data_IF_107356475617
#
_entry.id   IF_107356475617
#
_cell.length_a   1.000
_cell.length_b   1.000
_cell.length_c   1.000
_cell.angle_alpha   90.00
_cell.angle_beta   90.00
_cell.angle_gamma   90.00
#
_symmetry.space_group_name_H-M   'P 1'
#
loop_
_entity.id
_entity.type
_entity.pdbx_description
1 polymer ?
#
# COMPACT_ATOMS: atom_id res chain seq x y z
N UNK A 1 2.49 28.61 30.92
CA UNK A 1 1.66 29.43 29.36
C UNK A 1 2.37 29.36 28.83
N UNK A 2 3.00 28.37 27.54
CA UNK A 2 3.81 28.58 26.49
C UNK A 2 2.80 29.19 25.56
N UNK A 3 3.51 30.45 24.54
CA UNK A 3 3.50 30.99 23.47
C UNK A 3 4.24 29.90 22.13
N UNK A 4 3.54 29.05 21.49
CA UNK A 4 4.29 28.50 21.08
C UNK A 4 3.26 29.50 19.43
N UNK A 5 4.72 30.14 19.22
CA UNK A 5 4.61 30.88 18.23
C UNK A 5 4.54 30.34 16.74
N UNK A 6 3.60 30.27 16.55
CA UNK A 6 3.16 29.93 15.45
C UNK A 6 3.87 30.64 14.03
N UNK A 7 4.78 29.76 13.32
CA UNK A 7 5.40 30.74 12.22
C UNK A 7 3.84 31.09 11.64
N UNK A 8 3.72 32.76 11.12
CA UNK A 8 3.22 33.41 10.49
C UNK A 8 2.93 32.06 9.25
N UNK A 9 2.08 31.81 8.86
CA UNK A 9 1.92 31.13 7.35
C UNK A 9 2.07 32.20 6.30
N UNK A 10 2.67 32.59 5.17
CA UNK A 10 2.97 33.71 4.58
C UNK A 10 1.62 33.41 3.56
N UNK A 11 0.54 32.08 3.50
CA UNK A 11 -0.98 32.10 2.62
C UNK A 11 -1.89 32.41 2.95
N UNK A 12 -1.78 33.25 4.61
CA UNK A 12 -2.82 34.05 5.24
C UNK A 12 -2.86 35.12 4.60
N UNK A 13 -1.67 35.86 4.21
CA UNK A 13 -2.10 36.91 3.36
C UNK A 13 -2.28 37.26 2.40
N UNK A 14 -2.50 36.54 1.56
CA UNK A 14 -3.17 36.26 0.58
C UNK A 14 -4.91 36.74 0.42
N UNK A 15 -5.63 37.01 -0.33
CA UNK A 15 -6.85 36.95 -0.27
C UNK A 15 -7.67 35.67 -0.25
N UNK A 16 -9.11 36.06 0.39
CA UNK A 16 -9.34 34.74 0.69
C UNK A 16 -9.74 34.01 -0.30
N UNK A 17 -10.71 34.53 -1.65
CA UNK A 17 -10.49 34.02 -3.06
C UNK A 17 -9.44 32.91 -3.73
N UNK A 18 -8.35 33.94 -3.61
CA UNK A 18 -6.70 33.17 -4.05
C UNK A 18 -6.55 31.94 -3.31
N UNK A 19 -6.77 31.82 -1.99
CA UNK A 19 -6.10 30.52 -1.33
C UNK A 19 -7.35 29.30 -1.39
N UNK A 20 -8.53 30.15 -1.82
CA UNK A 20 -9.40 29.06 -1.49
C UNK A 20 -9.37 27.84 -3.53
N UNK A 21 -8.84 29.17 -4.24
CA UNK A 21 -8.74 28.46 -5.52
C UNK A 21 -7.55 27.70 -5.73
N UNK A 22 -6.51 28.15 -4.83
CA UNK A 22 -4.84 27.58 -5.05
C UNK A 22 -5.26 26.16 -4.25
N UNK A 23 -6.61 25.87 -3.43
CA UNK A 23 -6.31 24.55 -2.63
C UNK A 23 -7.35 23.67 -2.96
N UNK A 24 -8.40 24.42 -3.87
CA UNK A 24 -8.84 23.33 -4.84
C UNK A 24 -8.35 23.07 -6.06
N UNK A 25 -7.62 23.92 -6.83
CA UNK A 25 -6.73 23.23 -7.62
C UNK A 25 -5.42 22.44 -7.35
N UNK A 26 -4.80 22.46 -6.54
CA UNK A 26 -3.52 21.80 -5.43
C UNK A 26 -4.71 20.25 -5.28
N UNK A 27 -5.65 20.39 -4.54
CA UNK A 27 -6.26 19.19 -4.20
C UNK A 27 -6.84 18.19 -5.44
N UNK A 28 -7.44 18.74 -6.36
CA UNK A 28 -7.54 18.61 -8.27
C UNK A 28 -6.30 17.89 -8.72
N UNK A 29 -5.39 18.27 -8.45
CA UNK A 29 -4.04 18.12 -9.13
C UNK A 29 -3.21 17.14 -8.43
N UNK A 30 -3.61 17.06 -7.23
CA UNK A 30 -3.01 15.86 -6.44
C UNK A 30 -4.02 14.59 -6.72
N UNK A 31 -4.73 14.52 -6.90
CA UNK A 31 -6.24 14.21 -7.13
C UNK A 31 -5.71 13.10 -8.18
N UNK A 32 -5.41 13.67 -9.31
CA UNK A 32 -5.40 13.34 -10.86
C UNK A 32 -4.17 12.67 -10.44
N UNK A 33 -3.27 12.99 -9.75
CA UNK A 33 -1.88 12.55 -9.91
C UNK A 33 -1.98 10.82 -9.00
N UNK A 34 -2.71 10.96 -8.25
CA UNK A 34 -3.01 9.81 -7.37
C UNK A 34 -3.72 8.88 -8.52
N UNK A 35 -4.74 9.22 -9.17
CA UNK A 35 -5.63 8.37 -10.10
C UNK A 35 -4.58 7.91 -10.91
N UNK A 36 -3.64 8.95 -11.58
CA UNK A 36 -2.23 8.38 -12.42
C UNK A 36 -1.23 7.26 -12.54
N UNK A 37 -1.62 7.09 -10.91
CA UNK A 37 -0.19 6.70 -10.15
C UNK A 37 -1.13 5.40 -9.76
N UNK A 38 -2.61 5.38 -9.38
CA UNK A 38 -3.36 3.94 -9.29
C UNK A 38 -3.33 3.31 -10.80
N UNK A 39 -3.34 3.78 -11.55
CA UNK A 39 -3.65 3.59 -12.86
C UNK A 39 -2.27 2.72 -13.49
N UNK A 40 -1.21 3.24 -13.15
CA UNK A 40 0.01 3.04 -13.65
C UNK A 40 0.23 1.87 -12.42
N UNK A 41 0.24 2.28 -11.62
CA UNK A 41 0.30 0.54 -10.69
C UNK A 41 -0.61 -0.39 -11.08
N UNK A 42 -2.07 -0.49 -11.27
CA UNK A 42 -2.77 -1.41 -11.88
C UNK A 42 -2.37 -2.25 -13.07
N UNK A 43 -2.04 -1.46 -14.00
CA UNK A 43 -1.00 -1.89 -15.12
C UNK A 43 0.37 -2.45 -15.17
N UNK A 44 1.46 -2.12 -14.31
CA UNK A 44 2.25 -2.67 -13.48
C UNK A 44 2.12 -4.01 -13.14
N UNK A 45 1.48 -3.84 -12.15
CA UNK A 45 0.86 -5.47 -11.30
C UNK A 45 0.18 -6.31 -12.43
N UNK A 46 -0.24 -6.09 -12.91
CA UNK A 46 -1.52 -6.90 -14.51
C UNK A 46 -0.47 -7.23 -15.33
N UNK A 47 0.62 -6.73 -15.74
CA UNK A 47 1.57 -7.24 -16.78
C UNK A 47 3.07 -7.59 -16.19
N UNK A 48 3.00 -7.78 -14.57
CA UNK A 48 4.15 -8.06 -13.71
C UNK A 48 4.73 -9.91 -14.38
N UNK A 49 5.80 -9.98 -14.54
CA UNK A 49 6.72 -11.55 -14.95
C UNK A 49 7.59 -11.34 -13.63
N UNK A 50 7.74 -12.50 -13.42
CA UNK A 50 9.27 -12.65 -12.47
C UNK A 50 10.58 -13.00 -13.82
N UNK A 51 10.62 -13.00 -14.93
CA UNK A 51 11.59 -13.14 -15.54
C UNK A 51 12.16 -11.37 -16.60
N UNK A 52 11.22 -10.68 -15.71
CA UNK A 52 11.49 -9.22 -16.72
C UNK A 52 12.86 -8.71 -15.59
N UNK A 53 13.37 -7.86 -16.71
CA UNK A 53 14.86 -7.34 -16.07
C UNK A 53 14.49 -6.29 -15.16
N UNK A 54 14.93 -7.01 -13.47
CA UNK A 54 14.42 -6.10 -12.19
C UNK A 54 16.38 -5.23 -12.06
N UNK A 55 15.98 -4.59 -10.97
CA UNK A 55 17.39 -4.55 -10.38
C UNK A 55 18.42 -5.33 -9.84
N UNK A 56 17.98 -6.48 -9.52
CA UNK A 56 18.93 -7.97 -9.24
C UNK A 56 18.88 -8.51 -10.27
N UNK A 57 18.70 -8.86 -11.08
CA UNK A 57 18.41 -9.59 -12.63
C UNK A 57 18.89 -8.17 -13.65
N UNK A 58 19.81 -8.05 -14.25
CA UNK A 58 19.62 -8.17 -15.79
C UNK A 58 19.51 -9.05 -16.80
N UNK A 59 18.80 -9.23 -17.21
CA UNK A 59 18.53 -10.53 -18.31
C UNK A 59 18.74 -9.87 -19.32
N UNK A 60 18.87 -10.22 -20.51
CA UNK A 60 18.78 -10.17 -22.11
C UNK A 60 17.43 -10.31 -22.52
N UNK A 61 16.68 -10.55 -21.81
CA UNK A 61 14.81 -10.81 -22.03
C UNK A 61 14.25 -9.48 -22.35
N UNK A 62 13.35 -9.75 -23.47
CA UNK A 62 12.64 -8.65 -23.50
C UNK A 62 11.33 -8.17 -22.55
N UNK A 63 11.28 -7.01 -22.07
CA UNK A 63 10.72 -6.33 -21.20
C UNK A 63 9.18 -6.69 -21.58
N UNK A 64 8.29 -7.30 -20.59
CA UNK A 64 7.27 -7.49 -20.46
C UNK A 64 6.12 -6.62 -20.29
N UNK A 65 6.80 -6.10 -19.01
CA UNK A 65 5.61 -4.85 -18.23
C UNK A 65 5.40 -3.50 -18.99
N UNK A 66 4.11 -3.60 -19.52
CA UNK A 66 3.46 -2.48 -20.13
C UNK A 66 3.99 -1.30 -19.87
N UNK A 67 4.09 -1.18 -18.51
CA UNK A 67 4.64 0.19 -18.08
C UNK A 67 5.93 0.60 -17.91
N UNK A 68 6.39 -0.57 -18.77
CA UNK A 68 8.03 -0.38 -18.81
C UNK A 68 9.19 -1.15 -17.90
N UNK A 69 10.49 -0.79 -18.00
CA UNK A 69 11.10 -0.78 -17.04
C UNK A 69 11.27 -0.31 -15.56
N UNK A 70 10.70 1.00 -15.48
CA UNK A 70 10.07 1.31 -14.14
C UNK A 70 8.99 0.88 -13.54
N UNK A 71 7.68 0.60 -14.13
CA UNK A 71 6.69 -0.61 -13.92
C UNK A 71 7.35 -2.24 -13.58
N UNK A 72 8.24 -2.56 -14.19
CA UNK A 72 8.84 -3.46 -13.94
C UNK A 72 9.28 -3.69 -12.43
N UNK A 73 10.42 -2.82 -11.96
CA UNK A 73 11.00 -2.20 -10.96
C UNK A 73 9.89 -2.60 -9.87
N UNK A 74 8.93 -1.29 -10.01
CA UNK A 74 8.27 -1.23 -9.27
C UNK A 74 6.82 -1.91 -8.43
N UNK A 75 6.42 -3.09 -9.77
CA UNK A 75 5.81 -4.77 -9.17
C UNK A 75 7.02 -5.19 -8.51
N UNK A 76 8.19 -5.52 -8.93
CA UNK A 76 8.75 -6.46 -8.18
C UNK A 76 9.21 -6.16 -6.95
N UNK A 77 9.38 -4.96 -6.48
CA UNK A 77 9.68 -4.00 -5.15
C UNK A 77 8.57 -3.92 -4.26
N UNK A 78 7.24 -3.93 -4.85
CA UNK A 78 5.85 -4.18 -4.06
C UNK A 78 5.61 -5.48 -3.87
N UNK A 79 5.57 -6.63 -4.66
CA UNK A 79 5.58 -8.11 -4.53
C UNK A 79 6.82 -8.44 -3.86
N UNK A 80 7.88 -8.21 -3.21
CA UNK A 80 8.85 -8.21 -2.69
C UNK A 80 8.09 -8.54 -1.69
N UNK A 81 7.99 -6.33 -0.97
CA UNK A 81 8.18 -5.82 -0.11
C UNK A 81 6.46 -6.71 0.86
N UNK A 82 5.63 -6.80 -0.15
CA UNK A 82 3.94 -6.25 0.50
C UNK A 82 3.48 -7.75 -0.09
N UNK A 83 3.98 -8.29 -1.09
CA UNK A 83 3.46 -9.76 -1.61
C UNK A 83 2.21 -8.96 -2.20
N UNK A 84 0.84 -9.72 -2.46
CA UNK A 84 -0.14 -9.64 -2.35
C UNK A 84 -1.04 -8.37 -1.91
N UNK A 85 -0.50 -8.07 -0.87
CA UNK A 85 -1.27 -6.62 -0.33
C UNK A 85 -0.75 -5.67 -1.12
N UNK A 86 0.12 -5.73 -1.53
CA UNK A 86 0.46 -4.37 -2.34
C UNK A 86 -0.25 -4.07 -3.70
N UNK A 87 -1.46 -5.06 -3.66
CA UNK A 87 -2.91 -4.49 -4.84
C UNK A 87 -3.51 -3.91 -3.82
N UNK A 88 -3.81 -3.37 -2.35
CA UNK A 88 -4.35 -2.90 -2.03
C UNK A 88 -4.21 -0.89 -2.42
N UNK A 89 -2.92 -1.09 -2.63
CA UNK A 89 -1.95 0.52 -2.97
C UNK A 89 -3.12 1.17 -4.63
N UNK A 90 -3.46 -0.03 -5.46
CA UNK A 90 -4.41 0.83 -6.25
C UNK A 90 -5.50 1.01 -6.00
N UNK A 91 -6.64 0.50 -5.12
CA UNK A 91 -7.90 0.98 -4.92
C UNK A 91 -8.18 2.41 -3.94
N UNK A 92 -6.24 1.87 -2.88
CA UNK A 92 -6.33 3.34 -2.29
C UNK A 92 -5.97 4.41 -2.47
N UNK A 93 -5.21 4.89 -3.49
CA UNK A 93 -4.49 5.45 -4.85
C UNK A 93 -6.10 6.39 -5.27
N UNK A 94 -7.07 5.29 -5.99
CA UNK A 94 -8.43 5.49 -6.83
C UNK A 94 -9.25 6.45 -5.70
N UNK A 95 -9.63 5.58 -4.57
CA UNK A 95 -10.07 6.38 -3.61
C UNK A 95 -9.83 7.51 -2.97
N UNK A 96 -8.50 8.20 -2.51
CA UNK A 96 -8.04 9.08 -2.32
C UNK A 96 -7.84 10.43 -3.26
N UNK A 97 -7.10 9.99 -5.03
CA UNK A 97 -7.41 10.78 -5.71
C UNK A 97 -8.76 10.89 -6.08
N UNK A 98 -9.72 10.22 -6.03
CA UNK A 98 -11.25 10.52 -6.65
C UNK A 98 -11.59 11.53 -5.29
N UNK A 99 -11.77 11.06 -4.43
CA UNK A 99 -11.96 12.23 -2.91
C UNK A 99 -11.36 13.31 -2.71
N UNK A 100 -10.15 13.32 -3.30
CA UNK A 100 -9.53 14.92 -3.58
C UNK A 100 -9.87 15.66 -5.23
N UNK A 101 -10.37 14.86 -6.45
CA UNK A 101 -11.14 15.31 -7.13
C UNK A 101 -12.46 15.69 -7.14
N UNK A 102 -13.38 15.59 -6.23
CA UNK A 102 -14.64 15.54 -5.72
C UNK A 102 -14.54 16.94 -4.59
N UNK A 103 -13.49 17.01 -4.12
CA UNK A 103 -13.32 18.08 -3.34
C UNK A 103 -13.98 17.47 -1.75
N UNK A 104 -14.17 16.00 -1.65
CA UNK A 104 -14.82 15.25 -0.71
C UNK A 104 -14.27 15.50 0.61
N UNK A 105 -15.11 16.60 1.57
CA UNK A 105 -13.83 16.74 2.83
C UNK A 105 -13.04 15.11 3.20
N UNK A 106 -12.07 15.12 3.55
CA UNK A 106 -11.09 14.27 4.35
C UNK A 106 -10.46 14.57 5.72
N UNK A 107 -11.62 14.23 6.49
CA UNK A 107 -11.44 13.98 7.93
C UNK A 107 -9.78 13.05 8.31
N UNK A 108 -9.32 13.99 9.23
CA UNK A 108 -8.37 13.49 9.64
C UNK A 108 -7.15 12.77 9.07
N UNK A 109 -6.59 13.12 7.72
CA UNK A 109 -6.01 12.91 6.80
C UNK A 109 -4.95 12.00 7.36
N UNK A 110 -4.17 12.75 8.08
CA UNK A 110 -2.91 11.94 8.79
C UNK A 110 -3.18 10.24 9.27
N UNK A 111 -4.43 10.33 10.03
CA UNK A 111 -4.97 9.53 10.82
C UNK A 111 -5.37 8.25 9.97
N UNK A 112 -6.30 8.37 8.54
CA UNK A 112 -6.55 7.63 7.40
C UNK A 112 -5.41 7.39 6.94
N UNK A 113 -4.44 7.84 6.97
CA UNK A 113 -3.02 7.72 6.13
C UNK A 113 -2.25 6.30 6.57
N UNK A 114 -1.94 6.81 8.53
CA UNK A 114 -1.16 5.54 9.08
C UNK A 114 -2.22 4.95 9.31
N UNK A 115 -3.63 4.68 9.31
CA UNK A 115 -4.30 3.49 9.62
C UNK A 115 -4.58 2.44 8.37
N UNK A 116 -4.56 3.15 6.95
CA UNK A 116 -4.22 2.48 5.76
C UNK A 116 -2.94 1.49 5.67
N UNK A 117 -1.65 2.27 5.97
CA UNK A 117 -0.42 1.91 6.65
C UNK A 117 -0.33 0.64 7.10
N UNK A 118 -0.89 0.89 8.43
CA UNK A 118 -1.58 -0.45 9.59
C UNK A 118 -2.13 -1.43 8.77
N UNK A 119 -3.24 -1.03 7.77
CA UNK A 119 -4.19 -2.01 7.14
C UNK A 119 -3.68 -3.10 6.30
N UNK A 120 -2.43 -1.95 4.93
CA UNK A 120 -2.25 -2.88 4.26
C UNK A 120 -1.00 -3.95 5.02
N UNK A 121 -0.08 -3.41 5.84
CA UNK A 121 0.81 -4.57 6.94
C UNK A 121 0.23 -5.37 7.36
N UNK A 122 -1.25 -5.94 8.21
CA UNK A 122 -2.46 -6.92 8.31
C UNK A 122 -2.54 -7.40 7.26
N UNK A 123 -2.48 -6.73 5.96
CA UNK A 123 -3.33 -7.61 4.90
C UNK A 123 -2.14 -8.25 4.09
N UNK A 124 -0.92 -7.69 4.59
CA UNK A 124 0.71 -8.84 4.28
C UNK A 124 0.65 -9.85 5.29
N UNK A 125 0.17 -9.78 6.51
CA UNK A 125 0.75 -10.77 7.47
C UNK A 125 -0.67 -11.87 7.04
N UNK A 126 -2.05 -11.83 6.48
CA UNK A 126 -2.91 -12.15 6.65
C UNK A 126 -2.55 -13.15 5.26
N UNK A 127 -1.84 -12.57 3.91
CA UNK A 127 -1.18 -13.24 3.04
C UNK A 127 -0.27 -14.54 3.37
N UNK A 128 0.19 -14.20 4.43
CA UNK A 128 1.66 -14.84 4.74
C UNK A 128 1.37 -15.98 5.38
N UNK A 129 0.17 -16.11 6.12
CA UNK A 129 -0.45 -16.97 6.43
C UNK A 129 -1.00 -18.06 5.68
N UNK A 130 -1.20 -17.63 4.68
CA UNK A 130 -2.23 -18.30 3.51
C UNK A 130 -0.96 -19.67 3.53
N UNK A 131 -1.46 -20.78 3.11
CA UNK A 131 -0.39 -21.74 2.20
C UNK A 131 -0.01 -21.39 1.08
N UNK A 132 1.23 -21.11 0.67
CA UNK A 132 1.97 -20.47 -0.55
C UNK A 132 1.77 -22.17 -1.53
N UNK A 133 1.10 -21.60 -2.99
CA UNK A 133 1.55 -22.67 -3.51
C UNK A 133 2.64 -22.99 -4.49
N UNK A 134 3.77 -24.30 -4.82
CA UNK A 134 4.51 -24.08 -5.40
C UNK A 134 4.74 -23.42 -6.42
N UNK A 135 4.01 -22.96 -7.27
CA UNK A 135 4.05 -22.10 -8.58
C UNK A 135 4.07 -20.74 -8.35
N UNK A 136 4.54 -20.41 -7.13
CA UNK A 136 4.72 -18.89 -6.74
C UNK A 136 6.09 -19.00 -6.97
N UNK A 137 6.57 -17.30 -7.78
CA UNK A 137 7.66 -17.63 -8.33
C UNK A 137 8.42 -16.95 -7.52
N UNK A 138 8.19 -16.26 -6.53
CA UNK A 138 9.28 -15.56 -5.23
C UNK A 138 9.55 -15.79 -4.04
N UNK A 139 10.93 -16.34 -3.93
CA UNK A 139 11.62 -16.70 -2.51
C UNK A 139 10.56 -16.02 -1.55
N UNK A 140 9.56 -15.06 -1.32
CA UNK A 140 9.24 -14.95 -0.22
C UNK A 140 7.74 -15.31 -0.23
N UNK A 141 7.02 -15.41 1.15
CA UNK A 141 5.50 -15.85 1.14
C UNK A 141 4.52 -14.97 0.18
N UNK A 142 3.20 -15.24 0.20
CA UNK A 142 2.54 -14.15 -0.46
C UNK A 142 2.28 -12.97 0.28
N UNK A 143 2.50 -11.76 1.32
CA UNK A 143 2.64 -11.41 1.99
C UNK A 143 4.41 -10.74 2.09
N UNK A 144 5.27 -11.09 1.01
CA UNK A 144 6.48 -10.56 0.63
C UNK A 144 7.44 -10.61 2.80
N UNK A 145 8.31 -9.89 2.48
CA UNK A 145 9.03 -9.87 2.99
C UNK A 145 8.55 -9.46 4.60
N UNK A 146 7.89 -8.27 4.62
CA UNK A 146 6.61 -7.80 5.55
C UNK A 146 5.75 -8.70 6.56
N UNK A 147 5.33 -9.07 5.38
CA UNK A 147 4.27 -10.30 6.27
C UNK A 147 4.75 -11.78 6.79
N UNK A 148 5.73 -12.45 6.13
CA UNK A 148 6.36 -13.34 6.58
C UNK A 148 6.85 -12.73 7.80
N UNK A 149 7.90 -11.23 7.65
CA UNK A 149 8.59 -10.88 9.19
C UNK A 149 7.41 -10.73 10.19
N UNK A 150 6.04 -10.25 10.13
CA UNK A 150 5.09 -10.33 10.74
C UNK A 150 4.22 -11.92 11.27
N UNK A 151 4.36 -12.58 10.16
CA UNK A 151 4.28 -14.40 10.34
C UNK A 151 4.45 -14.93 11.23
N UNK A 152 6.19 -15.06 11.11
CA UNK A 152 6.97 -15.32 11.90
C UNK A 152 7.30 -14.92 13.33
N UNK A 153 6.79 -13.75 13.30
CA UNK A 153 6.47 -13.26 14.97
C UNK A 153 5.12 -13.40 15.44
N UNK A 154 4.46 -13.88 14.72
CA UNK A 154 3.01 -14.27 15.45
C UNK A 154 2.64 -15.37 15.55
N UNK A 155 2.06 -16.17 14.10
CA UNK A 155 1.62 -17.29 13.91
C UNK A 155 2.91 -18.29 14.96
N UNK A 156 3.81 -17.74 13.89
CA UNK A 156 5.35 -18.74 14.17
C UNK A 156 6.00 -18.95 15.50
N UNK A 157 5.93 -18.05 16.47
CA UNK A 157 6.09 -18.16 18.05
C UNK A 157 4.79 -18.52 18.67
N UNK A 158 3.82 -18.39 18.18
CA UNK A 158 2.28 -19.66 18.88
C UNK A 158 2.13 -20.75 18.47
N UNK A 159 3.23 -21.08 16.91
CA UNK A 159 2.77 -22.54 16.58
C UNK A 159 3.93 -23.32 17.44
N UNK A 160 4.92 -22.77 18.12
CA UNK A 160 5.64 -23.85 19.62
C UNK A 160 4.73 -24.25 20.53
N UNK A 161 3.64 -23.49 20.30
CA UNK A 161 2.91 -23.99 21.73
C UNK A 161 1.49 -24.84 21.41
N UNK A 162 1.37 -24.33 20.24
CA UNK A 162 -0.54 -25.17 20.15
C UNK A 162 0.15 -25.82 18.43
N UNK A 163 1.00 -26.17 17.63
CA UNK A 163 1.32 -26.41 16.78
C UNK A 163 0.97 -25.68 15.31
N UNK A 164 1.59 -25.83 14.41
CA UNK A 164 1.97 -24.92 13.26
C UNK A 164 0.28 -24.31 12.72
N UNK A 165 -0.13 -25.28 12.42
CA UNK A 165 -1.89 -24.97 11.07
C UNK A 165 -2.82 -24.30 12.13
N UNK A 166 -2.86 -24.90 13.45
CA UNK A 166 -4.14 -24.28 14.63
C UNK A 166 -3.55 -22.65 14.79
N UNK A 167 -2.38 -22.15 14.78
CA UNK A 167 -1.45 -21.07 14.72
C UNK A 167 -1.63 -20.31 13.77
N UNK A 168 -1.49 -20.76 12.75
CA UNK A 168 -1.79 -19.84 11.07
C UNK A 168 -3.25 -19.82 11.07
N UNK A 169 -3.62 -20.89 11.32
CA UNK A 169 -5.37 -20.41 11.28
C UNK A 169 -6.04 -19.50 12.42
N UNK A 170 -5.46 -19.28 13.58
CA UNK A 170 -5.81 -18.50 14.11
C UNK A 170 -5.64 -16.80 14.20
N UNK A 171 -4.40 -17.15 13.76
CA UNK A 171 -3.70 -15.59 13.45
C UNK A 171 -4.61 -14.85 11.92
N UNK A 172 -4.59 -16.14 11.37
CA UNK A 172 -5.54 -15.46 9.51
C UNK A 172 -6.84 -14.87 9.90
N UNK A 173 -7.61 -15.92 10.68
CA UNK A 173 -8.68 -15.23 10.82
C UNK A 173 -8.67 -13.95 12.17
N UNK A 174 -7.92 -13.59 12.83
CA UNK A 174 -7.81 -12.46 13.62
C UNK A 174 -7.71 -11.53 12.59
N UNK A 175 -6.38 -11.73 11.80
CA UNK A 175 -5.77 -10.56 10.92
C UNK A 175 -6.99 -10.08 10.08
N UNK A 176 -7.74 -10.95 9.26
CA UNK A 176 -8.87 -10.71 8.64
C UNK A 176 -10.05 -9.65 9.08
N UNK A 177 -9.83 -10.26 10.43
CA UNK A 177 -10.86 -9.02 11.04
C UNK A 177 -10.57 -7.93 11.15
N UNK A 178 -9.53 -8.13 11.55
CA UNK A 178 -8.10 -6.52 11.89
C UNK A 178 -8.19 -5.44 10.44
N UNK A 179 -8.33 -6.59 9.35
CA UNK A 179 -7.97 -5.93 8.36
C UNK A 179 -9.43 -5.16 7.41
N UNK A 180 -10.14 -5.87 8.25
CA UNK A 180 -11.86 -5.38 7.54
C UNK A 180 -12.01 -4.14 7.88
N UNK A 181 -11.83 -3.94 9.15
CA UNK A 181 -11.79 -3.23 10.52
C UNK A 181 -11.34 -2.12 10.03
N UNK A 182 -9.61 -2.23 10.02
CA UNK A 182 -8.78 -0.21 9.46
C UNK A 182 -8.98 -0.55 8.19
N UNK A 183 -9.56 -1.43 7.57
CA UNK A 183 -9.79 -0.71 5.99
C UNK A 183 -11.37 0.33 5.88
N UNK A 184 -12.00 -0.06 7.11
CA UNK A 184 -13.23 0.16 6.74
C UNK A 184 -12.66 1.66 7.68
N UNK A 185 -11.69 2.26 7.79
CA UNK A 185 -11.28 3.49 8.33
C UNK A 185 -10.25 4.62 7.95
N UNK A 186 -9.80 3.73 6.74
CA UNK A 186 -8.90 3.96 6.01
C UNK A 186 -9.42 5.32 4.84
#
# INVERSE_FOLDING_TARGET
MALVRSIPNPVNYLPMGVRVFFRHRMAEATGLALLALGGFLALAFASWSAADPNWNQATGAPLQNWMGASGAVTADLTYQLLGLAGLLLVPLAGIWGWRLLTHTPVDQVRRRTLVGLLALSVVALLASVLPTTDNWPLAVGFGGVIGDALASLTAGNLGILIGDAPAHALIGVMALGLALFLLSYA
#
